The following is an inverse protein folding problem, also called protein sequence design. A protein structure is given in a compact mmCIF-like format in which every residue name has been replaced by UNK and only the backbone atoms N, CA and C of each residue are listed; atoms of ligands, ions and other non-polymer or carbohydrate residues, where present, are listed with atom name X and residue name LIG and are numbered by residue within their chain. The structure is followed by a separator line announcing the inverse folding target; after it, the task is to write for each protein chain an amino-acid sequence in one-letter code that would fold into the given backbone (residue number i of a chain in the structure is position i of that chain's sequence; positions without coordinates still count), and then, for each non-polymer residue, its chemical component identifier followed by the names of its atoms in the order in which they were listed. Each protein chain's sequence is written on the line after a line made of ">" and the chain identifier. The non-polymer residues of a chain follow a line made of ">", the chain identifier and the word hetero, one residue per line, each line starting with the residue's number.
data_IF_140758978133
#
_entry.id   IF_140758978133
#
_cell.length_a   1.000
_cell.length_b   1.000
_cell.length_c   1.000
_cell.angle_alpha   90.00
_cell.angle_beta   90.00
_cell.angle_gamma   90.00
#
_symmetry.space_group_name_H-M   'P 1'
#
loop_
_entity.id
_entity.type
_entity.pdbx_description
1 polymer ?
#
# COMPACT_ATOMS: atom_id res chain seq x y z
N UNK A 1 -20.97 3.84 -3.58
CA UNK A 1 -20.31 3.99 -4.37
C UNK A 1 -18.70 3.86 -3.46
N UNK A 2 -17.56 3.23 -3.60
CA UNK A 2 -16.49 2.66 -3.07
C UNK A 2 -15.78 4.04 -3.54
N UNK A 3 -15.26 4.46 -2.08
CA UNK A 3 -14.47 5.86 -2.08
C UNK A 3 -12.90 5.25 -2.43
N UNK A 4 -12.44 4.84 -3.40
CA UNK A 4 -10.87 4.79 -3.61
C UNK A 4 -10.36 5.93 -2.84
N UNK A 5 -9.17 5.51 -1.70
CA UNK A 5 -8.41 5.93 -0.67
C UNK A 5 -7.84 6.91 -2.27
N UNK A 6 -7.96 8.37 -1.83
CA UNK A 6 -6.93 9.10 -2.88
C UNK A 6 -5.41 9.20 -3.00
N UNK A 7 -5.29 8.41 -1.44
CA UNK A 7 -3.63 8.01 -1.18
C UNK A 7 -3.09 6.24 -1.65
N UNK A 8 -3.85 5.81 -2.51
CA UNK A 8 -3.38 4.46 -2.93
C UNK A 8 -3.79 4.70 -4.16
N UNK A 9 -2.74 4.17 -5.15
CA UNK A 9 -2.61 3.61 -6.51
C UNK A 9 -2.22 2.88 -6.96
N UNK A 10 -2.90 1.46 -7.61
CA UNK A 10 -1.89 0.65 -8.46
C UNK A 10 -0.64 0.88 -9.41
N UNK A 11 0.24 0.58 -9.59
CA UNK A 11 1.43 0.73 -10.53
C UNK A 11 2.08 -0.41 -11.06
N UNK A 12 2.73 -0.50 -12.14
CA UNK A 12 2.94 -1.86 -13.09
C UNK A 12 4.48 -1.97 -12.56
N UNK A 13 5.48 -1.26 -11.94
CA UNK A 13 6.69 -1.01 -11.28
C UNK A 13 7.12 0.08 -10.38
N UNK A 14 8.20 -0.15 -9.67
CA UNK A 14 8.70 1.31 -9.06
C UNK A 14 8.95 1.98 -9.99
N UNK A 15 9.19 3.28 -9.56
CA UNK A 15 9.62 4.26 -10.48
C UNK A 15 10.35 5.69 -9.34
N UNK A 16 11.05 6.27 -9.80
CA UNK A 16 12.00 7.51 -9.32
C UNK A 16 11.12 8.75 -8.61
N UNK A 17 10.86 8.48 -7.13
CA UNK A 17 10.11 9.50 -6.69
C UNK A 17 10.53 11.04 -6.89
N UNK A 18 11.61 10.84 -6.80
CA UNK A 18 12.40 12.66 -6.86
C UNK A 18 12.52 13.17 -8.18
N UNK A 19 12.46 12.35 -9.25
CA UNK A 19 12.19 13.12 -10.72
C UNK A 19 10.65 12.81 -11.50
N UNK A 20 9.89 12.17 -10.84
CA UNK A 20 8.57 12.07 -11.35
C UNK A 20 7.64 12.45 -10.22
N UNK A 21 6.47 13.26 -10.59
CA UNK A 21 5.16 13.43 -10.30
C UNK A 21 3.81 12.17 -9.85
N UNK A 22 3.79 11.47 -10.62
CA UNK A 22 3.22 10.02 -10.79
C UNK A 22 3.39 9.57 -9.38
N UNK A 23 2.22 8.61 -8.46
CA UNK A 23 0.91 9.31 -8.83
C UNK A 23 0.55 10.28 -8.21
N UNK A 24 1.53 10.69 -7.15
CA UNK A 24 1.18 11.44 -6.31
C UNK A 24 1.85 12.95 -6.06
N UNK A 25 2.46 13.23 -6.95
CA UNK A 25 3.63 14.37 -7.16
C UNK A 25 5.24 13.60 -6.41
N UNK A 26 6.02 14.54 -6.94
CA UNK A 26 7.48 14.37 -6.37
C UNK A 26 7.42 14.02 -4.70
N UNK A 27 8.33 13.23 -4.40
CA UNK A 27 8.38 12.96 -3.17
C UNK A 27 10.11 12.88 -2.86
N UNK A 28 10.74 13.08 -1.39
CA UNK A 28 12.33 12.99 -1.47
C UNK A 28 12.38 11.51 -0.92
N UNK A 29 11.98 10.72 -1.45
CA UNK A 29 12.37 9.14 -0.69
C UNK A 29 11.12 8.46 -1.04
N UNK A 30 11.65 6.76 -1.20
CA UNK A 30 10.81 5.97 -1.17
C UNK A 30 11.07 4.54 -1.26
N UNK A 31 10.28 3.33 -0.86
CA UNK A 31 10.90 2.08 -0.05
C UNK A 31 10.11 1.17 -0.74
N UNK A 32 10.86 0.01 -1.28
CA UNK A 32 9.75 -0.96 -1.45
C UNK A 32 9.75 -2.11 -0.68
N UNK A 33 9.07 -2.43 -0.03
CA UNK A 33 8.49 -3.61 0.94
C UNK A 33 8.48 -4.58 -0.08
N UNK A 34 8.45 -6.25 0.47
CA UNK A 34 8.14 -6.76 -0.49
C UNK A 34 7.25 -8.17 0.51
N UNK A 35 6.39 -7.81 0.33
CA UNK A 35 5.10 -9.14 1.33
C UNK A 35 5.11 -10.72 0.82
N UNK A 36 5.49 -11.25 1.84
CA UNK A 36 5.90 -12.77 1.83
C UNK A 36 4.06 -13.62 1.87
N UNK A 37 4.31 -14.58 1.52
CA UNK A 37 2.90 -15.69 1.06
C UNK A 37 1.95 -15.17 2.16
N UNK A 38 2.72 -15.45 3.56
CA UNK A 38 2.07 -15.68 4.87
C UNK A 38 1.18 -13.81 5.45
N UNK A 39 2.12 -12.79 4.35
CA UNK A 39 1.86 -11.70 5.31
C UNK A 39 -0.37 -11.64 4.09
N UNK A 40 0.01 -12.19 2.59
CA UNK A 40 -1.17 -11.67 2.45
C UNK A 40 -2.24 -12.86 2.86
N UNK A 41 -1.90 -13.96 3.14
CA UNK A 41 -2.71 -15.01 3.72
C UNK A 41 -3.31 -14.20 5.19
N UNK A 42 -2.30 -13.23 5.71
CA UNK A 42 -3.11 -12.88 7.38
C UNK A 42 -3.65 -11.86 7.03
N UNK A 43 -3.65 -10.92 5.81
CA UNK A 43 -4.53 -10.31 5.21
C UNK A 43 -6.08 -10.42 4.72
N UNK A 44 -5.80 -11.48 4.03
CA UNK A 44 -7.12 -12.10 3.82
C UNK A 44 -8.22 -12.82 5.09
N UNK A 45 -7.56 -13.24 6.15
CA UNK A 45 -7.64 -13.96 7.68
C UNK A 45 -8.28 -12.48 8.01
N UNK A 46 -8.06 -11.07 7.57
CA UNK A 46 -8.76 -10.07 8.30
C UNK A 46 -7.72 -9.34 9.22
N UNK A 47 -6.53 -9.53 9.16
CA UNK A 47 -5.37 -9.02 9.99
C UNK A 47 -4.92 -8.12 9.42
N UNK A 48 -3.98 -7.33 9.89
CA UNK A 48 -3.18 -6.25 9.52
C UNK A 48 -1.90 -6.52 9.16
N UNK A 49 -0.82 -5.73 8.67
CA UNK A 49 0.41 -6.00 7.65
C UNK A 49 1.16 -4.70 8.43
N UNK A 50 1.90 -4.58 9.44
CA UNK A 50 2.92 -3.32 9.70
C UNK A 50 3.58 -3.25 8.99
N UNK A 51 4.11 -2.12 8.34
CA UNK A 51 4.97 -1.88 7.78
C UNK A 51 5.94 -0.64 8.39
N UNK A 52 7.00 -0.94 8.86
CA UNK A 52 8.16 0.21 9.67
C UNK A 52 8.71 1.03 8.48
N UNK A 53 8.57 2.32 7.91
CA UNK A 53 8.73 3.25 7.06
C UNK A 53 9.97 4.10 7.77
N UNK A 54 11.40 3.20 7.36
CA UNK A 54 12.55 3.97 7.24
C UNK A 54 12.77 4.74 9.13
N UNK A 55 12.48 3.67 10.31
CA UNK A 55 11.99 4.20 11.74
C UNK A 55 11.26 4.93 11.85
N UNK A 56 10.84 6.10 10.93
CA UNK A 56 10.01 7.31 11.39
C UNK A 56 8.56 6.90 11.48
N UNK A 57 7.75 6.08 10.76
CA UNK A 57 6.47 6.06 10.86
C UNK A 57 5.95 4.49 10.88
N UNK A 58 4.87 4.19 11.08
CA UNK A 58 4.06 2.41 10.98
C UNK A 58 3.23 2.75 10.01
N UNK A 59 3.27 2.56 8.72
CA UNK A 59 2.01 2.02 7.97
C UNK A 59 1.07 0.98 8.05
N UNK A 60 0.07 0.84 8.17
CA UNK A 60 -0.92 -0.49 8.61
C UNK A 60 -1.64 -0.70 7.11
N UNK A 61 -1.48 -2.06 6.66
CA UNK A 61 -1.99 -2.32 5.41
C UNK A 61 -3.16 -3.47 5.59
N UNK A 62 -4.17 -3.17 5.48
CA UNK A 62 -5.19 -4.06 5.65
C UNK A 62 -6.23 -4.39 4.58
N UNK A 63 -7.08 -5.77 4.17
CA UNK A 63 -7.48 -6.11 3.01
C UNK A 63 -8.87 -5.63 3.02
N UNK A 64 -9.32 -4.85 2.32
CA UNK A 64 -10.88 -4.29 2.09
C UNK A 64 -11.62 -5.50 1.71
N UNK A 65 -12.34 -5.82 2.23
CA UNK A 65 -13.47 -6.96 2.49
C UNK A 65 -14.54 -6.61 1.60
N UNK A 66 -14.34 -7.72 0.46
CA UNK A 66 -15.14 -7.87 -0.54
C UNK A 66 -16.41 -7.47 -0.29
N UNK A 67 -17.16 -6.68 -0.91
CA UNK A 67 -18.32 -6.57 -0.82
C UNK A 67 -18.70 -8.10 -1.22
N UNK A 68 -19.95 -8.12 -0.55
CA UNK A 68 -21.10 -9.45 -1.14
C UNK A 68 -21.61 -8.59 -2.07
N UNK A 69 -21.96 -8.92 -3.39
CA UNK A 69 -22.75 -7.72 -4.23
C UNK A 69 -24.22 -9.13 -3.95
N UNK A 70 -25.32 -8.46 -2.88
CA UNK A 70 -26.59 -8.94 -2.86
C UNK A 70 -27.19 -8.41 -3.72
#
# INVERSE_FOLDING_TARGET
>A
MIELDSSLAIVDAPFEVEETDQPFGKRWGGEIMTLAKEHLAALHEGKLVAVDVMNEYVVFLRLQAEREHE
#
